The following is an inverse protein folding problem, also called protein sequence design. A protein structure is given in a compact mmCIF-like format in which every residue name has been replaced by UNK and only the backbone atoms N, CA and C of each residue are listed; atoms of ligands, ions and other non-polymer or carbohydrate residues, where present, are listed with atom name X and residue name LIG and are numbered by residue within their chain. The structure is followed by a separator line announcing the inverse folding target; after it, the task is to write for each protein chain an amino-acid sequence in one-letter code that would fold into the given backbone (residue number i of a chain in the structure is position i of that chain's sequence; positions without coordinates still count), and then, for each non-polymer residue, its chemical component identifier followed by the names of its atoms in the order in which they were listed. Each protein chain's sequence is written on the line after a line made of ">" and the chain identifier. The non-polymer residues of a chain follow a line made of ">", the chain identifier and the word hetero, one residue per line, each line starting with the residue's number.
data_IF_234454280218
#
_entry.id   IF_234454280218
#
_cell.length_a   1.000
_cell.length_b   1.000
_cell.length_c   1.000
_cell.angle_alpha   90.00
_cell.angle_beta   90.00
_cell.angle_gamma   90.00
#
_symmetry.space_group_name_H-M   'P 1'
#
loop_
_entity.id
_entity.type
_entity.pdbx_description
1 polymer ?
#
# COMPACT_ATOMS: atom_id res chain seq x y z
N UNK A 1 -17.12 -17.71 -28.28
CA UNK A 1 -16.64 -17.03 -27.80
C UNK A 1 -16.75 -17.18 -26.03
N UNK A 2 -18.03 -18.17 -25.54
CA UNK A 2 -17.78 -19.07 -24.37
C UNK A 2 -16.44 -19.83 -24.52
N UNK A 3 -16.23 -20.76 -25.43
CA UNK A 3 -15.83 -22.06 -25.75
C UNK A 3 -13.79 -21.36 -25.97
N UNK A 4 -14.02 -20.23 -26.71
CA UNK A 4 -12.20 -19.50 -26.73
C UNK A 4 -12.28 -18.99 -25.12
N UNK A 5 -13.23 -18.63 -24.69
CA UNK A 5 -12.77 -18.02 -22.62
C UNK A 5 -12.47 -19.46 -22.30
N UNK A 6 -13.05 -20.45 -22.07
CA UNK A 6 -12.34 -21.54 -21.49
C UNK A 6 -11.38 -22.42 -22.12
N UNK A 7 -10.68 -21.88 -23.26
CA UNK A 7 -9.96 -22.52 -24.04
C UNK A 7 -8.80 -21.85 -23.58
N UNK A 8 -8.74 -20.47 -23.81
CA UNK A 8 -7.75 -19.48 -22.92
C UNK A 8 -7.22 -19.83 -21.36
N UNK A 9 -8.81 -20.06 -21.13
CA UNK A 9 -8.40 -20.30 -19.59
C UNK A 9 -7.82 -21.66 -18.66
N UNK A 10 -7.68 -22.48 -20.16
CA UNK A 10 -7.36 -23.27 -19.55
C UNK A 10 -5.88 -24.04 -20.11
N UNK A 11 -5.50 -22.86 -20.94
CA UNK A 11 -3.79 -22.74 -21.89
C UNK A 11 -3.34 -21.91 -20.96
N UNK A 12 -3.97 -21.11 -20.26
CA UNK A 12 -3.09 -20.03 -19.28
C UNK A 12 -3.09 -21.23 -18.04
N UNK A 13 -3.79 -21.69 -17.52
CA UNK A 13 -3.58 -22.72 -16.29
C UNK A 13 -2.69 -23.53 -16.48
N UNK A 14 -2.56 -23.99 -17.97
CA UNK A 14 -0.78 -25.26 -18.16
C UNK A 14 -0.04 -24.45 -18.51
N UNK A 15 -0.32 -23.00 -19.08
CA UNK A 15 1.25 -22.36 -19.59
C UNK A 15 2.18 -22.14 -18.27
N UNK A 16 1.35 -21.66 -16.85
CA UNK A 16 1.51 -21.50 -15.47
C UNK A 16 2.35 -22.39 -15.06
N UNK A 17 1.94 -24.05 -15.52
CA UNK A 17 2.60 -25.22 -14.82
C UNK A 17 3.70 -26.02 -15.49
N UNK A 18 3.70 -25.27 -16.85
CA UNK A 18 5.03 -25.74 -17.99
C UNK A 18 6.10 -25.25 -17.96
N UNK A 19 6.14 -23.51 -17.57
CA UNK A 19 7.25 -23.25 -17.78
C UNK A 19 7.90 -22.64 -16.39
N UNK A 20 8.99 -23.27 -15.65
CA UNK A 20 9.80 -22.79 -14.62
C UNK A 20 9.15 -20.99 -14.01
N UNK A 21 8.80 -21.43 -13.27
CA UNK A 21 8.05 -19.75 -12.77
C UNK A 21 9.09 -18.91 -12.98
N UNK A 22 8.49 -17.92 -13.65
CA UNK A 22 9.62 -16.65 -14.03
C UNK A 22 9.63 -16.08 -12.47
N UNK A 23 11.48 -16.36 -12.35
CA UNK A 23 12.57 -15.46 -11.65
C UNK A 23 11.78 -14.60 -10.98
N UNK A 24 11.03 -14.87 -8.86
CA UNK A 24 10.85 -14.10 -8.32
C UNK A 24 11.50 -12.75 -8.26
N UNK A 25 10.90 -11.67 -9.10
CA UNK A 25 11.24 -10.50 -8.37
C UNK A 25 10.85 -10.19 -7.73
N UNK A 26 12.14 -9.48 -6.22
CA UNK A 26 11.31 -8.93 -5.48
C UNK A 26 10.63 -6.95 -5.67
N UNK A 27 9.19 -7.11 -5.38
CA UNK A 27 8.73 -6.09 -5.65
C UNK A 27 8.19 -5.04 -4.02
N UNK A 28 9.35 -5.46 -3.29
CA UNK A 28 8.88 -4.96 -1.74
C UNK A 28 9.91 -3.16 -1.62
N UNK A 29 10.07 -2.98 -1.07
CA UNK A 29 10.71 -1.73 -0.34
C UNK A 29 12.21 -1.67 -0.67
N UNK A 30 12.78 -2.88 -1.18
CA UNK A 30 14.07 -3.19 -1.87
C UNK A 30 14.37 -2.83 -2.97
N UNK A 31 13.06 -2.99 -4.11
CA UNK A 31 13.13 -2.76 -5.52
C UNK A 31 13.34 -1.65 -6.02
N UNK A 32 13.52 -0.15 -5.48
CA UNK A 32 14.07 1.12 -5.96
C UNK A 32 15.29 0.69 -5.98
N UNK A 33 16.26 0.39 -4.45
CA UNK A 33 17.40 0.62 -4.48
C UNK A 33 18.15 -0.58 -5.19
N UNK A 34 17.34 -1.45 -5.50
CA UNK A 34 18.09 -2.43 -6.69
C UNK A 34 17.85 -2.28 -8.38
N UNK A 35 17.05 -0.73 -8.11
CA UNK A 35 17.18 -0.69 -9.56
C UNK A 35 17.85 0.66 -9.99
N UNK A 36 17.78 1.23 -8.95
CA UNK A 36 19.42 2.21 -8.81
C UNK A 36 20.67 1.49 -8.53
N UNK A 37 20.71 0.11 -8.95
CA UNK A 37 22.36 -0.62 -8.20
C UNK A 37 22.75 -0.30 -7.27
N UNK A 38 21.66 -0.08 -6.40
CA UNK A 38 22.29 0.02 -4.75
C UNK A 38 21.74 -0.96 -4.01
N UNK A 39 21.71 -2.32 -4.00
CA UNK A 39 20.85 -3.55 -3.79
C UNK A 39 21.63 -3.21 -1.58
N UNK A 40 20.57 -3.42 -1.17
CA UNK A 40 20.44 -3.39 0.57
C UNK A 40 20.55 -4.75 0.49
N UNK A 41 21.90 -4.80 1.72
CA UNK A 41 21.65 -6.41 2.36
C UNK A 41 21.02 -6.95 2.47
N UNK A 42 20.53 -8.16 3.01
CA UNK A 42 19.61 -8.80 3.12
C UNK A 42 19.32 -9.04 4.91
N UNK A 43 20.48 -8.60 5.26
CA UNK A 43 20.56 -8.47 7.20
C UNK A 43 19.86 -6.95 7.20
N UNK A 44 20.56 -6.11 6.36
CA UNK A 44 19.73 -4.55 6.70
C UNK A 44 18.68 -4.35 6.13
N UNK A 45 17.60 -5.05 5.10
CA UNK A 45 16.64 -5.39 4.60
C UNK A 45 15.63 -5.84 5.80
N UNK A 46 16.06 -6.70 6.38
CA UNK A 46 15.40 -7.45 7.87
C UNK A 46 15.36 -7.17 8.69
N UNK A 47 16.62 -6.12 9.00
CA UNK A 47 16.21 -4.59 10.54
C UNK A 47 15.26 -3.52 10.12
N UNK A 48 15.56 -3.35 8.80
CA UNK A 48 14.41 -2.56 8.47
C UNK A 48 12.48 -2.80 8.47
N UNK A 49 12.71 -4.62 7.67
CA UNK A 49 11.09 -5.08 7.95
C UNK A 49 10.87 -4.88 9.86
N UNK A 50 12.04 -5.56 10.54
CA UNK A 50 11.47 -5.75 12.03
C UNK A 50 11.13 -4.44 12.26
N UNK A 51 12.16 -3.52 12.20
CA UNK A 51 11.53 -1.92 12.70
C UNK A 51 10.27 -1.68 12.17
N UNK A 52 9.95 -1.36 11.10
CA UNK A 52 8.67 -1.52 10.33
C UNK A 52 7.38 -2.33 11.32
N UNK A 53 7.29 -3.69 11.39
CA UNK A 53 6.51 -4.26 11.76
C UNK A 53 6.19 -3.89 12.90
N UNK A 54 7.07 -3.14 14.16
CA UNK A 54 6.92 -2.77 15.74
C UNK A 54 6.49 -1.48 15.33
N UNK A 55 6.81 -0.52 14.44
CA UNK A 55 6.07 0.55 14.37
C UNK A 55 4.66 0.63 14.01
N UNK A 56 4.32 -0.26 12.58
CA UNK A 56 3.21 -0.74 12.54
C UNK A 56 2.08 -1.32 13.46
N UNK A 57 2.86 -2.05 14.50
CA UNK A 57 2.07 -2.91 15.69
C UNK A 57 1.69 -1.68 17.07
N UNK A 58 2.69 -0.82 17.08
CA UNK A 58 2.53 0.62 17.48
C UNK A 58 1.40 1.59 17.26
N UNK A 59 1.32 1.41 15.95
CA UNK A 59 0.55 2.93 15.21
C UNK A 59 -1.31 1.69 15.08
N UNK A 60 -1.27 0.52 14.98
CA UNK A 60 -2.45 0.18 15.10
C UNK A 60 -3.15 -0.31 16.28
N UNK A 61 -2.57 -0.18 17.32
CA UNK A 61 -2.49 0.16 19.15
C UNK A 61 -2.86 1.30 19.24
N UNK A 62 -2.43 2.30 18.89
CA UNK A 62 -2.55 3.52 18.92
C UNK A 62 -4.24 4.05 18.62
N UNK A 63 -4.31 3.71 17.06
CA UNK A 63 -5.70 4.26 16.28
C UNK A 63 -6.41 3.53 17.00
N UNK A 64 -6.42 2.22 17.36
CA UNK A 64 -7.66 1.70 18.49
C UNK A 64 -7.90 1.93 19.50
N UNK A 65 -7.26 3.32 20.69
CA UNK A 65 -7.47 3.42 21.35
C UNK A 65 -7.74 4.64 21.27
N UNK A 66 -7.39 5.96 20.36
CA UNK A 66 -7.65 7.12 19.78
C UNK A 66 -8.69 7.30 18.85
N UNK A 67 -9.05 6.52 17.96
CA UNK A 67 -9.63 6.45 17.10
C UNK A 67 -11.48 6.06 17.16
N UNK A 68 -12.31 6.86 16.53
CA UNK A 68 -13.71 6.65 16.52
C UNK A 68 -13.71 4.94 16.17
N UNK A 69 -14.61 3.75 16.33
CA UNK A 69 -14.90 2.63 15.78
C UNK A 69 -14.20 2.85 14.39
N UNK A 70 -15.28 3.21 13.78
CA UNK A 70 -15.47 3.14 11.76
C UNK A 70 -13.82 3.59 11.81
N UNK A 71 -13.46 5.03 11.77
CA UNK A 71 -12.01 5.64 11.79
C UNK A 71 -10.91 4.30 12.22
N UNK A 72 -11.54 3.66 13.20
CA UNK A 72 -9.67 3.31 13.65
C UNK A 72 -9.86 1.91 12.85
N UNK A 73 -10.90 0.96 12.72
CA UNK A 73 -11.05 -0.19 11.81
C UNK A 73 -10.43 0.24 10.18
N UNK A 74 -10.37 1.16 9.78
CA UNK A 74 -10.26 1.59 8.45
C UNK A 74 -8.55 1.79 8.55
N UNK A 75 -8.33 2.79 9.18
CA UNK A 75 -6.75 2.78 9.56
C UNK A 75 -5.81 1.73 9.77
N UNK A 76 -6.43 1.26 10.94
CA UNK A 76 -6.09 -0.62 11.08
C UNK A 76 -5.69 -1.38 9.79
N UNK A 77 -6.75 -1.21 9.26
CA UNK A 77 -6.57 -2.16 7.85
C UNK A 77 -5.66 -1.63 7.02
N UNK A 78 -6.08 -0.11 6.15
CA UNK A 78 -4.91 0.40 6.02
C UNK A 78 -3.36 0.24 6.29
N UNK A 79 -3.07 0.11 7.88
CA UNK A 79 -1.76 0.06 8.18
C UNK A 79 -1.16 -1.09 8.32
N UNK A 80 -2.13 -2.08 8.22
CA UNK A 80 -2.21 -3.76 8.28
C UNK A 80 -1.67 -3.82 6.59
N UNK A 81 -2.17 -3.39 5.90
CA UNK A 81 -2.24 -3.49 4.08
C UNK A 81 -1.32 -2.88 4.02
N UNK A 82 -0.98 -1.55 4.09
CA UNK A 82 0.78 -1.03 3.92
C UNK A 82 1.95 -1.82 3.79
N UNK A 83 2.23 -2.19 5.50
CA UNK A 83 3.08 -3.38 5.72
C UNK A 83 3.13 -4.63 4.45
N UNK A 84 1.99 -5.13 4.50
CA UNK A 84 2.12 -6.06 3.49
C UNK A 84 2.56 -6.08 2.37
N UNK A 85 2.33 -4.73 1.67
CA UNK A 85 2.48 -4.78 0.31
C UNK A 85 3.98 -4.03 -0.19
N UNK A 86 4.38 -3.31 1.08
CA UNK A 86 5.87 -2.54 0.99
C UNK A 86 7.12 -3.08 1.64
N UNK A 87 6.43 -3.86 2.85
CA UNK A 87 7.57 -4.70 3.52
C UNK A 87 7.64 -6.05 3.51
N UNK A 88 6.86 -6.74 3.24
CA UNK A 88 6.95 -8.88 3.04
C UNK A 88 7.63 -8.45 1.67
N UNK A 89 8.98 -9.64 2.35
CA UNK A 89 9.72 -10.15 1.00
C UNK A 89 9.35 -10.61 -0.21
N UNK A 90 8.06 -11.53 0.22
CA UNK A 90 7.18 -12.49 -1.09
C UNK A 90 6.40 -11.35 -1.85
N UNK A 91 6.24 -10.22 -1.54
CA UNK A 91 5.21 -9.33 -2.47
C UNK A 91 5.56 -9.54 -3.79
N UNK A 92 4.24 -9.73 -4.54
CA UNK A 92 4.34 -9.43 -5.65
C UNK A 92 3.49 -8.36 -6.63
N UNK A 93 3.99 -8.07 -7.62
CA UNK A 93 3.21 -6.93 -8.18
C UNK A 93 1.36 -6.63 -7.69
N UNK A 94 0.28 -7.70 -7.89
CA UNK A 94 -0.83 -8.03 -7.61
C UNK A 94 -0.87 -7.45 -6.45
N UNK A 95 0.19 -7.66 -5.56
CA UNK A 95 -0.64 -7.56 -4.09
C UNK A 95 -0.54 -6.26 -3.52
N UNK A 96 -0.42 -5.05 -4.39
CA UNK A 96 -0.68 -3.53 -4.37
C UNK A 96 -1.61 -3.32 -4.89
N UNK A 97 -2.70 -4.14 -5.17
CA UNK A 97 -3.96 -3.74 -5.91
C UNK A 97 -4.67 -3.97 -4.14
N UNK A 98 -4.07 -4.39 -3.11
CA UNK A 98 -4.98 -4.75 -1.80
C UNK A 98 -4.97 -3.66 -1.43
N UNK A 99 -4.15 -2.07 -1.41
CA UNK A 99 -4.51 -0.79 -0.83
C UNK A 99 -5.30 -0.05 -1.31
N UNK A 100 -5.86 -1.00 -2.69
CA UNK A 100 -6.30 0.41 -3.38
C UNK A 100 -8.08 0.82 -2.60
N UNK A 101 -8.44 -0.34 -1.72
CA UNK A 101 -9.60 -0.44 -1.40
C UNK A 101 -9.93 0.15 0.20
N UNK A 102 -8.71 0.20 0.82
CA UNK A 102 -8.64 0.57 2.38
C UNK A 102 -7.74 2.31 1.81
N UNK A 103 -6.90 2.90 0.88
CA UNK A 103 -6.72 3.74 0.48
C UNK A 103 -7.92 4.62 0.05
N UNK A 104 -8.30 4.14 -1.05
CA UNK A 104 -10.05 4.84 -1.48
C UNK A 104 -10.77 4.91 -0.51
N UNK A 105 -11.08 4.40 0.33
CA UNK A 105 -11.78 4.81 1.59
C UNK A 105 -11.71 5.42 2.32
N UNK A 106 -10.21 5.85 2.67
CA UNK A 106 -9.52 6.54 3.36
C UNK A 106 -9.62 8.37 2.63
N UNK A 107 -9.28 8.19 1.62
CA UNK A 107 -9.00 9.33 0.64
C UNK A 107 -10.53 9.52 0.75
N UNK A 108 -11.68 9.49 0.71
CA UNK A 108 -12.87 9.33 0.49
C UNK A 108 -13.61 10.12 1.88
N UNK A 109 -13.24 9.43 2.89
CA UNK A 109 -13.82 10.01 4.18
C UNK A 109 -12.34 11.38 4.58
N UNK A 110 -11.31 11.32 4.21
CA UNK A 110 -10.86 12.76 3.87
C UNK A 110 -11.11 14.01 3.27
N UNK A 111 -11.76 13.95 2.24
CA UNK A 111 -12.41 14.17 1.25
C UNK A 111 -13.97 14.86 2.01
N UNK A 112 -14.32 14.12 2.67
CA UNK A 112 -15.38 14.33 3.32
C UNK A 112 -15.46 15.55 4.48
N UNK A 113 -14.46 14.97 5.58
CA UNK A 113 -13.41 15.81 6.44
C UNK A 113 -12.99 16.80 6.22
N UNK A 114 -12.40 17.38 5.49
CA UNK A 114 -11.93 18.86 4.63
C UNK A 114 -12.32 19.44 3.57
N UNK A 115 -14.03 18.93 3.65
CA UNK A 115 -14.65 19.40 1.97
C UNK A 115 -13.53 19.56 0.80
N UNK A 116 -12.79 18.46 0.20
CA UNK A 116 -12.02 19.08 -0.69
C UNK A 116 -10.57 19.21 -0.86
N UNK A 117 -10.17 18.88 0.20
CA UNK A 117 -8.84 19.49 0.38
C UNK A 117 -8.02 18.87 -0.85
N UNK A 118 -6.90 19.51 -1.13
CA UNK A 118 -5.87 19.56 -2.44
C UNK A 118 -5.44 18.17 -1.78
N UNK A 119 -5.04 17.68 -0.57
CA UNK A 119 -4.37 16.49 -0.39
C UNK A 119 -5.21 15.35 -0.68
N UNK A 120 -6.33 15.54 -0.84
CA UNK A 120 -7.46 13.95 -1.31
C UNK A 120 -7.03 14.19 -3.02
N UNK A 121 -7.15 15.36 -3.56
CA UNK A 121 -7.16 15.39 -4.75
C UNK A 121 -5.73 14.78 -5.17
N UNK A 122 -4.25 14.99 -4.80
CA UNK A 122 -3.25 14.38 -4.91
C UNK A 122 -3.17 12.93 -4.73
N UNK A 123 -3.95 12.37 -3.72
CA UNK A 123 -3.35 11.09 -3.31
C UNK A 123 -4.83 10.38 -4.15
N UNK A 124 -5.75 10.86 -4.91
CA UNK A 124 -6.53 10.12 -5.63
C UNK A 124 -6.42 10.27 -7.06
N UNK A 125 -5.59 11.09 -7.21
CA UNK A 125 -4.75 11.19 -8.55
C UNK A 125 -3.67 10.02 -8.75
N UNK A 126 -2.69 10.26 -7.74
CA UNK A 126 -1.79 9.23 -7.52
C UNK A 126 -2.31 7.95 -7.52
N UNK A 127 -3.49 7.94 -6.65
CA UNK A 127 -4.06 5.89 -6.95
C UNK A 127 -4.26 5.40 -8.18
N UNK A 128 -4.84 6.77 -8.82
CA UNK A 128 -6.10 6.21 -10.14
C UNK A 128 -4.09 5.69 -11.36
N UNK A 129 -3.23 6.85 -11.19
CA UNK A 129 -2.48 6.53 -11.70
C UNK A 129 -1.45 5.63 -11.53
N UNK A 130 -1.57 5.32 -10.27
CA UNK A 130 -0.93 4.00 -10.09
C UNK A 130 -1.30 2.50 -10.49
N UNK A 131 -2.97 2.66 -10.64
CA UNK A 131 -3.55 1.67 -11.12
C UNK A 131 -3.78 1.75 -12.78
N UNK A 132 -2.93 2.90 -13.58
CA UNK A 132 -3.09 2.63 -14.77
C UNK A 132 -1.66 1.99 -14.89
N UNK A 133 -0.61 2.18 -14.19
CA UNK A 133 0.64 1.73 -14.61
C UNK A 133 0.35 0.55 -15.12
N UNK A 134 -0.19 -0.88 -15.12
CA UNK A 134 -0.38 -1.64 -15.75
C UNK A 134 -1.17 -2.12 -16.85
N UNK A 135 -1.55 -0.67 -17.75
CA UNK A 135 -2.06 -1.13 -18.71
C UNK A 135 -1.63 -1.02 -20.04
N UNK A 136 -0.65 -0.11 -20.06
CA UNK A 136 0.35 -0.69 -21.42
C UNK A 136 1.73 -1.43 -21.03
N UNK A 137 2.12 -1.77 -22.14
CA UNK A 137 3.40 -2.66 -21.81
C UNK A 137 4.78 -1.86 -21.91
N UNK A 138 4.84 -1.15 -22.40
CA UNK A 138 6.01 -0.71 -22.19
C UNK A 138 6.28 0.66 -21.34
N UNK A 139 5.00 0.56 -20.59
CA UNK A 139 4.98 1.94 -19.37
C UNK A 139 5.35 0.85 -18.43
N UNK A 140 4.54 -0.78 -18.10
CA UNK A 140 4.81 -1.69 -17.29
C UNK A 140 6.23 -1.99 -17.32
N UNK A 141 6.99 -1.92 -18.07
CA UNK A 141 8.32 -2.66 -18.19
C UNK A 141 9.11 -1.34 -17.84
N UNK A 142 9.12 -0.04 -17.83
CA UNK A 142 9.90 0.66 -17.77
C UNK A 142 9.50 1.10 -15.64
N UNK A 143 8.26 1.16 -15.65
CA UNK A 143 7.73 0.93 -13.84
C UNK A 143 8.30 -0.03 -13.00
N UNK A 144 8.11 -0.98 -13.70
CA UNK A 144 8.00 -2.56 -12.90
C UNK A 144 9.69 -2.52 -12.68
N UNK A 145 10.37 -2.72 -11.54
CA UNK A 145 9.55 -3.24 -10.07
C UNK A 145 9.44 -2.31 -8.99
N UNK A 146 10.25 -0.81 -9.65
CA UNK A 146 9.93 0.00 -8.25
C UNK A 146 9.51 0.87 -8.12
N UNK A 147 8.16 1.17 -8.84
CA UNK A 147 7.27 2.27 -8.75
C UNK A 147 6.44 2.14 -8.02
N UNK A 148 5.47 0.83 -7.64
CA UNK A 148 4.87 0.68 -6.94
C UNK A 148 4.63 0.82 -5.58
N UNK A 149 5.87 0.06 -4.88
CA UNK A 149 6.04 0.09 -3.51
C UNK A 149 6.70 2.19 -3.45
N UNK A 150 7.11 2.49 -4.11
CA UNK A 150 7.46 4.08 -3.43
C UNK A 150 6.02 5.01 -3.88
N UNK A 151 5.03 4.53 -5.07
CA UNK A 151 3.69 5.56 -4.55
C UNK A 151 3.15 4.62 -3.34
N UNK A 152 2.63 3.51 -3.37
CA UNK A 152 1.79 2.78 -2.08
C UNK A 152 2.70 3.59 -0.97
N UNK A 153 3.85 3.86 -0.73
CA UNK A 153 4.58 4.24 0.26
C UNK A 153 4.03 5.88 0.53
N UNK A 154 3.76 6.25 -0.52
CA UNK A 154 3.39 7.94 -0.57
C UNK A 154 2.14 7.82 -0.28
N UNK A 155 0.83 7.30 -0.83
CA UNK A 155 -0.24 7.10 -0.81
C UNK A 155 -0.27 6.84 0.90
N UNK A 156 -0.19 5.76 1.07
CA UNK A 156 -0.38 5.14 2.99
C UNK A 156 0.28 5.77 4.01
N UNK A 157 1.01 6.45 3.35
CA UNK A 157 2.48 7.04 4.38
C UNK A 157 1.66 8.45 4.99
N UNK A 158 1.04 9.04 3.61
CA UNK A 158 0.19 10.34 4.03
C UNK A 158 -0.67 9.97 4.54
N UNK A 159 -1.81 8.90 3.81
CA UNK A 159 -3.24 8.53 4.67
C UNK A 159 -3.22 8.34 6.56
N UNK A 160 -1.70 7.40 6.95
CA UNK A 160 -1.77 6.59 7.98
C UNK A 160 -0.70 8.69 8.75
N UNK A 161 -0.27 9.12 8.61
CA UNK A 161 0.26 10.30 8.83
C UNK A 161 -1.18 11.52 9.22
N UNK A 162 -2.35 11.01 8.33
CA UNK A 162 -3.44 12.08 8.93
C UNK A 162 -4.47 11.51 9.57
N UNK A 163 -4.62 10.37 9.49
CA UNK A 163 -5.17 9.62 10.77
C UNK A 163 -4.33 9.97 12.23
N UNK A 164 -3.17 9.80 12.52
CA UNK A 164 -2.35 9.84 13.13
C UNK A 164 -2.72 11.26 13.89
N UNK A 165 -2.55 12.21 13.00
CA UNK A 165 -2.80 13.86 13.27
C UNK A 165 -4.50 14.03 13.93
N UNK A 166 -5.42 13.32 13.11
CA UNK A 166 -6.59 12.96 13.99
C UNK A 166 -6.74 12.58 15.31
N UNK A 167 -6.35 11.60 15.63
CA UNK A 167 -6.25 10.20 16.41
C UNK A 167 -5.61 11.61 17.84
N UNK A 168 -4.68 12.65 17.80
CA UNK A 168 -3.87 13.60 18.24
C UNK A 168 -4.97 14.63 18.82
N UNK A 169 -5.74 15.40 17.82
CA UNK A 169 -6.91 16.32 18.08
C UNK A 169 -7.27 16.17 18.75
N UNK A 170 -8.00 14.48 18.68
CA UNK A 170 -9.26 14.01 19.62
C UNK A 170 -8.29 13.87 21.09
N UNK A 171 -7.23 13.80 21.66
CA UNK A 171 -6.48 13.68 22.77
C UNK A 171 -6.32 14.59 23.82
N UNK A 172 -6.10 16.26 22.85
CA UNK A 172 -5.50 17.01 23.01
C UNK A 172 -7.06 18.04 23.12
N UNK A 173 -8.11 17.79 23.06
CA UNK A 173 -9.28 17.81 23.17
C UNK A 173 -10.07 17.58 24.22
N UNK A 174 -9.74 16.01 24.69
CA UNK A 174 -10.37 15.49 25.72
C UNK A 174 -9.44 15.71 27.12
N UNK A 175 -8.24 16.14 26.80
CA UNK A 175 -7.38 16.89 27.88
C UNK A 175 -8.49 18.13 28.48
N UNK A 176 -8.16 19.21 27.04
CA UNK A 176 -8.81 20.59 27.70
C UNK A 176 -9.93 20.40 28.17
N UNK A 177 -11.03 19.41 28.04
CA UNK A 177 -12.14 19.25 28.50
C UNK A 177 -12.38 18.61 29.82
N UNK A 178 -11.65 18.42 30.48
CA UNK A 178 -11.03 17.64 31.66
C UNK A 178 -10.02 18.67 33.03
N UNK A 179 -9.52 19.89 32.19
CA UNK A 179 -8.54 20.72 33.28
C UNK A 179 -9.51 22.14 33.36
#
# INVERSE_FOLDING_TARGET
>A
YLNDQYRVFIQMLTSMAVDNTSHFVPTDFTAPFTTIGLPIPEIGATIVRMVMALFTLSAVIWFDRRLEQGKAALAIFLTATFYMCVFNPRVEPNTFAMIAVPAGLAIALLWREERGGVLASVLSTTLFVTGLSGVERHVHDFLFPWFRPVAVTFIAGSLIWWFWAKAREKVVNAGVANG
#
